data_IF_650806058343
#
_entry.id   IF_650806058343
#
_cell.length_a   1.000
_cell.length_b   1.000
_cell.length_c   1.000
_cell.angle_alpha   90.00
_cell.angle_beta   90.00
_cell.angle_gamma   90.00
#
_symmetry.space_group_name_H-M   'P 1'
#
loop_
_entity.id
_entity.type
_entity.pdbx_description
1 polymer ?
#
# COMPACT_ATOMS: atom_id res chain seq x y z
N UNK A 1 -11.74 -1.17 -4.69
CA UNK A 1 -10.14 -0.81 -4.46
C UNK A 1 -10.05 -1.28 -3.07
N UNK A 2 -8.49 -1.81 -3.01
CA UNK A 2 -8.34 -2.79 -1.73
C UNK A 2 -8.23 -1.46 -0.20
N UNK A 3 -7.83 -0.34 -0.51
CA UNK A 3 -8.10 0.34 0.68
C UNK A 3 -8.40 1.72 0.76
N UNK A 4 -9.52 1.86 -0.11
CA UNK A 4 -10.65 3.00 -0.59
C UNK A 4 -11.77 2.43 -1.23
N UNK A 5 -12.59 1.46 -0.37
CA UNK A 5 -13.52 1.02 -1.70
C UNK A 5 -14.78 1.94 -2.15
N UNK A 6 -14.66 3.16 -0.81
CA UNK A 6 -15.67 4.09 -0.84
C UNK A 6 -15.39 4.87 -1.78
N UNK A 7 -14.04 5.48 -2.49
CA UNK A 7 -13.56 6.35 -3.64
C UNK A 7 -13.83 5.05 -4.91
N UNK A 8 -14.45 4.14 -5.18
CA UNK A 8 -14.14 3.64 -6.61
C UNK A 8 -15.29 4.23 -7.48
N UNK A 9 -16.26 4.60 -7.43
CA UNK A 9 -17.26 5.98 -8.01
C UNK A 9 -16.60 6.89 -8.48
N UNK A 10 -14.93 7.46 -8.50
CA UNK A 10 -14.19 8.24 -8.76
C UNK A 10 -14.40 9.46 -7.77
N UNK A 11 -15.24 9.37 -6.55
CA UNK A 11 -15.60 10.62 -5.51
C UNK A 11 -13.95 10.70 -4.73
N UNK A 12 -13.60 11.70 -3.79
CA UNK A 12 -12.96 12.13 -3.04
C UNK A 12 -12.82 10.81 -2.18
N UNK A 13 -11.50 10.33 -1.63
CA UNK A 13 -11.30 9.37 -0.56
C UNK A 13 -11.28 10.05 0.79
N UNK A 14 -12.08 8.99 1.85
CA UNK A 14 -12.13 9.78 3.12
C UNK A 14 -11.08 9.90 3.78
N UNK A 15 -9.68 8.87 3.57
CA UNK A 15 -8.89 8.69 3.83
C UNK A 15 -7.91 8.31 2.46
N UNK A 16 -6.96 9.94 2.64
CA UNK A 16 -6.31 9.65 1.16
C UNK A 16 -4.70 8.68 1.13
N UNK A 17 -4.62 8.70 1.81
CA UNK A 17 -3.08 7.65 2.90
C UNK A 17 -3.64 6.05 2.49
N UNK A 18 -4.51 5.65 2.16
CA UNK A 18 -5.37 4.40 2.56
C UNK A 18 -5.19 4.14 0.85
N UNK A 19 -5.22 5.33 -0.13
CA UNK A 19 -5.80 5.21 -1.68
C UNK A 19 -4.89 4.56 -2.22
N UNK A 20 -4.51 3.60 -3.51
CA UNK A 20 -3.66 3.05 -4.21
C UNK A 20 -2.77 4.45 -4.96
N UNK A 21 -3.72 5.08 -5.29
CA UNK A 21 -2.45 6.24 -5.56
C UNK A 21 -1.58 6.77 -4.69
N UNK A 22 -1.72 6.95 -3.48
CA UNK A 22 -0.81 7.46 -2.44
C UNK A 22 0.29 6.06 -1.86
N UNK A 23 0.14 4.85 -1.94
CA UNK A 23 0.82 3.99 -1.55
C UNK A 23 1.69 3.59 -2.81
N UNK A 24 1.35 3.81 -4.25
CA UNK A 24 2.22 3.45 -5.13
C UNK A 24 2.73 4.72 -5.57
N UNK A 25 2.62 6.14 -4.91
CA UNK A 25 3.38 7.20 -5.25
C UNK A 25 4.58 6.92 -3.76
N UNK A 26 4.76 5.99 -2.95
CA UNK A 26 5.54 5.95 -1.95
C UNK A 26 6.24 5.13 -2.45
N UNK A 27 6.22 4.19 -3.34
CA UNK A 27 6.87 3.18 -3.89
C UNK A 27 7.38 3.60 -5.35
N UNK A 28 6.88 4.55 -5.82
CA UNK A 28 7.64 5.03 -7.17
C UNK A 28 8.66 6.41 -6.81
N UNK A 29 8.17 6.92 -6.00
CA UNK A 29 9.03 7.89 -5.46
C UNK A 29 10.01 7.45 -4.74
N UNK A 30 10.51 6.26 -4.51
CA UNK A 30 11.47 5.58 -3.69
C UNK A 30 11.64 5.89 -2.12
N UNK A 31 10.42 6.87 -1.52
CA UNK A 31 10.33 7.03 -0.32
C UNK A 31 10.07 5.33 0.37
N UNK A 32 9.69 4.47 -0.02
CA UNK A 32 10.08 3.26 0.47
C UNK A 32 10.81 1.97 -1.22
N UNK A 33 11.64 1.15 -0.23
CA UNK A 33 11.76 0.28 -1.31
C UNK A 33 13.76 0.30 -1.15
N UNK A 34 14.67 -0.08 -2.12
CA UNK A 34 16.01 -0.14 -1.66
C UNK A 34 16.43 0.66 -1.06
N UNK A 35 17.20 1.13 -0.40
CA UNK A 35 17.90 2.02 0.02
C UNK A 35 17.06 3.25 1.29
N UNK A 36 15.89 3.32 1.55
CA UNK A 36 14.97 3.76 2.25
C UNK A 36 15.34 2.91 3.64
N UNK A 37 15.33 1.94 3.84
CA UNK A 37 15.18 1.02 5.11
C UNK A 37 13.64 0.56 5.38
N UNK A 38 12.67 0.65 4.60
CA UNK A 38 11.21 0.43 4.48
C UNK A 38 10.88 -0.34 3.21
N UNK A 39 10.88 -1.65 3.27
CA UNK A 39 10.38 -2.34 2.05
C UNK A 39 9.37 -2.44 1.87
N UNK A 40 8.23 -2.85 0.66
CA UNK A 40 6.95 -2.90 0.49
C UNK A 40 6.47 -4.26 0.60
N UNK A 41 5.33 -4.92 0.73
CA UNK A 41 5.01 -6.20 1.62
C UNK A 41 3.73 -6.27 1.73
N UNK A 42 2.96 -6.76 0.58
CA UNK A 42 1.84 -6.66 0.47
C UNK A 42 1.45 -7.94 0.48
N UNK A 43 0.35 -8.05 1.37
CA UNK A 43 -0.58 -9.67 1.74
C UNK A 43 -1.71 -9.44 0.53
N UNK A 44 -1.92 -11.04 0.11
CA UNK A 44 -3.48 -10.67 -0.78
C UNK A 44 -3.97 -12.46 -0.31
N UNK A 45 -5.54 -11.92 -0.22
CA UNK A 45 -6.23 -13.28 -0.24
C UNK A 45 -6.39 -13.24 -1.24
N UNK A 46 -6.12 -14.68 -1.70
CA UNK A 46 -7.22 -15.20 -3.07
C UNK A 46 -8.36 -16.20 -2.92
N UNK A 47 -9.21 -16.49 -3.88
CA UNK A 47 -9.97 -17.47 -3.62
C UNK A 47 -10.57 -17.56 -5.40
N UNK A 48 -10.24 -18.72 -6.01
CA UNK A 48 -10.88 -19.13 -7.16
C UNK A 48 -10.45 -18.16 -8.38
N UNK A 49 -8.72 -18.10 -8.12
CA UNK A 49 -7.98 -17.22 -8.50
C UNK A 49 -7.88 -15.74 -8.67
N UNK A 50 -9.19 -15.17 -7.95
CA UNK A 50 -9.55 -14.04 -8.06
C UNK A 50 -8.72 -13.45 -6.51
N UNK A 51 -8.35 -12.24 -6.52
CA UNK A 51 -8.13 -11.34 -5.01
C UNK A 51 -9.30 -11.04 -4.75
N UNK A 52 -9.24 -10.97 -3.50
CA UNK A 52 -10.58 -11.31 -2.73
C UNK A 52 -10.46 -9.84 -1.74
N UNK A 53 -9.11 -10.03 -1.19
CA UNK A 53 -8.50 -8.98 0.34
C UNK A 53 -7.18 -8.90 -0.45
N UNK A 54 -6.76 -7.19 -0.06
CA UNK A 54 -4.86 -7.29 0.35
C UNK A 54 -5.22 -6.25 1.23
N UNK A 55 -3.90 -6.37 2.12
CA UNK A 55 -3.56 -6.05 2.54
C UNK A 55 -2.10 -5.34 2.62
N UNK A 56 -2.05 -3.64 2.32
CA UNK A 56 -0.90 -3.23 2.38
C UNK A 56 0.40 -3.08 3.77
N UNK A 57 1.13 -3.44 3.28
CA UNK A 57 2.46 -3.65 4.61
C UNK A 57 3.90 -2.78 4.24
N UNK A 58 4.51 -2.28 5.12
CA UNK A 58 5.92 -2.43 4.72
C UNK A 58 6.86 -2.01 6.03
N UNK A 59 7.84 -3.30 5.51
CA UNK A 59 8.91 -3.90 6.82
C UNK A 59 9.70 -3.09 6.83
N UNK A 60 10.25 -2.70 8.18
CA UNK A 60 11.37 -1.66 8.51
C UNK A 60 12.63 -2.70 8.63
N UNK A 61 13.61 -2.75 7.60
CA UNK A 61 14.81 -3.51 7.94
C UNK A 61 15.92 -3.38 8.68
N UNK A 62 15.77 -2.44 9.78
CA UNK A 62 17.03 -1.67 10.73
C UNK A 62 16.58 -0.98 11.65
N UNK A 63 17.17 -1.02 13.05
CA UNK A 63 16.43 0.59 13.89
C UNK A 63 16.83 1.60 13.74
N UNK A 64 17.82 1.43 13.03
CA UNK A 64 18.78 2.91 12.90
C UNK A 64 17.69 3.75 11.91
N UNK A 65 17.85 4.65 12.82
CA UNK A 65 16.77 6.02 12.94
C UNK A 65 15.64 6.02 13.08
N UNK A 66 15.53 6.41 14.50
CA UNK A 66 14.74 7.62 15.61
C UNK A 66 15.47 8.61 15.12
#
# INVERSE_FOLDING_TARGET
ACACPEAEGGGRPEDPFTTYRFLAALEDSGSVGPGSGWHPHHLTVTRADQVIACAPLYLKGHSQGE
#
